data_IF_914467807931
#
_entry.id   IF_914467807931
#
_cell.length_a   1.000
_cell.length_b   1.000
_cell.length_c   1.000
_cell.angle_alpha   90.00
_cell.angle_beta   90.00
_cell.angle_gamma   90.00
#
_symmetry.space_group_name_H-M   'P 1'
#
loop_
_entity.id
_entity.type
_entity.pdbx_description
1 polymer ?
#
# COMPACT_ATOMS: atom_id res chain seq x y z
N UNK A 1 47.88 50.51 -1.76
CA UNK A 1 47.34 49.03 -1.81
C UNK A 1 45.95 49.40 -0.83
N UNK A 2 45.42 50.02 -1.85
CA UNK A 2 44.04 49.34 -2.68
C UNK A 2 43.24 48.23 -1.94
N UNK A 3 42.22 49.08 -1.69
CA UNK A 3 40.87 48.91 -2.51
C UNK A 3 40.33 47.71 -2.98
N UNK A 4 38.85 47.39 -2.55
CA UNK A 4 38.12 46.56 -3.45
C UNK A 4 37.63 44.86 -3.12
N UNK A 5 36.30 44.88 -3.08
CA UNK A 5 35.48 43.46 -3.35
C UNK A 5 35.00 42.88 -2.51
N UNK A 6 33.89 42.14 -2.11
CA UNK A 6 32.62 42.07 -2.81
C UNK A 6 31.75 41.90 -1.93
N UNK A 7 30.40 42.56 -1.68
CA UNK A 7 29.25 41.60 -2.59
C UNK A 7 29.01 39.94 -2.05
N UNK A 8 27.40 40.14 -1.34
CA UNK A 8 26.23 40.72 -1.71
C UNK A 8 25.30 39.82 -0.50
N UNK A 9 24.32 40.58 -0.57
CA UNK A 9 22.83 40.37 -0.15
C UNK A 9 22.51 39.38 -0.62
N UNK A 10 20.84 38.53 -0.27
CA UNK A 10 20.04 37.65 -0.85
C UNK A 10 19.50 36.97 0.22
N UNK A 11 18.22 37.66 1.00
CA UNK A 11 17.91 38.16 -0.07
C UNK A 11 15.93 37.43 -0.48
N UNK A 12 15.50 36.49 -0.49
CA UNK A 12 14.23 36.47 -0.71
C UNK A 12 13.36 35.34 -0.51
N UNK A 13 11.86 35.16 0.36
CA UNK A 13 10.82 34.77 0.33
C UNK A 13 10.36 34.30 -1.04
N UNK A 14 10.08 32.77 -0.83
CA UNK A 14 8.92 32.60 -1.85
C UNK A 14 7.55 31.46 -1.26
N UNK A 15 6.63 32.11 -1.13
CA UNK A 15 5.64 31.89 -0.50
C UNK A 15 5.17 30.85 -1.61
N UNK A 16 4.05 29.95 -1.29
CA UNK A 16 3.14 29.22 -2.25
C UNK A 16 3.62 27.58 -3.00
N UNK A 17 3.47 26.60 -2.44
CA UNK A 17 1.37 26.48 -2.82
C UNK A 17 1.05 25.50 -3.93
N UNK A 18 0.04 24.75 -3.19
CA UNK A 18 -0.92 23.36 -4.06
C UNK A 18 -0.07 22.34 -5.32
N UNK A 19 -0.41 21.47 -4.58
CA UNK A 19 -0.32 20.59 -5.30
C UNK A 19 -0.53 18.93 -5.00
N UNK A 20 -2.16 18.72 -4.24
CA UNK A 20 -2.41 17.41 -3.18
C UNK A 20 -2.17 16.36 -4.42
N UNK A 21 -2.57 15.37 -3.65
CA UNK A 21 -2.81 13.93 -4.19
C UNK A 21 -4.50 13.92 -3.03
N UNK A 22 -5.31 13.69 -3.13
CA UNK A 22 -6.65 12.90 -3.41
C UNK A 22 -6.70 11.93 -2.34
N UNK A 23 -7.72 12.06 -1.79
CA UNK A 23 -9.12 11.62 -0.98
C UNK A 23 -8.55 10.04 -0.52
N UNK A 24 -9.01 9.97 0.79
CA UNK A 24 -9.07 8.71 1.29
C UNK A 24 -7.80 7.91 1.35
N UNK A 25 -7.45 9.01 2.69
CA UNK A 25 -7.06 8.64 4.44
C UNK A 25 -7.56 8.37 5.52
N UNK A 26 -9.00 8.65 5.62
CA UNK A 26 -9.63 8.73 6.58
C UNK A 26 -9.70 6.93 7.55
N UNK A 27 -8.04 6.52 7.30
CA UNK A 27 -8.23 5.40 7.71
C UNK A 27 -8.99 5.22 9.22
N UNK A 28 -9.62 4.37 9.34
CA UNK A 28 -10.39 4.53 10.26
C UNK A 28 -9.07 4.01 11.80
N UNK A 29 -8.72 4.58 12.39
CA UNK A 29 -7.21 4.61 13.27
C UNK A 29 -8.20 3.97 14.36
N UNK A 30 -8.49 2.76 15.00
CA UNK A 30 -8.59 2.16 16.07
C UNK A 30 -6.94 2.96 17.40
N UNK A 31 -7.54 3.88 18.15
CA UNK A 31 -6.75 3.97 19.41
C UNK A 31 -5.12 4.13 19.20
N UNK A 32 -4.88 4.61 17.68
CA UNK A 32 -3.26 4.70 17.42
C UNK A 32 -2.32 3.03 16.84
N UNK A 33 -3.67 2.39 16.96
CA UNK A 33 -3.23 0.94 15.58
C UNK A 33 -3.23 1.38 14.45
N UNK A 34 -2.08 1.20 13.38
CA UNK A 34 -2.13 1.29 12.54
C UNK A 34 -3.44 -0.14 11.77
N UNK A 35 -3.89 0.42 10.79
CA UNK A 35 -5.39 -0.94 10.29
C UNK A 35 -4.02 -1.76 9.54
N UNK A 36 -4.41 -3.41 9.63
CA UNK A 36 -3.33 -4.57 9.69
C UNK A 36 -4.50 -4.84 8.35
N UNK A 37 -5.52 -4.25 7.63
CA UNK A 37 -5.83 -4.96 6.56
C UNK A 37 -4.93 -4.37 5.17
N UNK A 38 -4.31 -3.17 5.25
CA UNK A 38 -3.89 -2.61 4.27
C UNK A 38 -2.63 -3.32 3.66
N UNK A 39 -1.80 -3.22 4.98
CA UNK A 39 -0.59 -3.86 4.55
C UNK A 39 -0.53 -5.64 3.74
N UNK A 40 -1.60 -6.48 4.17
CA UNK A 40 -2.00 -7.42 3.56
C UNK A 40 -2.52 -7.13 1.88
N UNK A 41 -3.57 -6.48 1.60
CA UNK A 41 -3.87 -5.70 0.26
C UNK A 41 -2.50 -5.79 -0.26
N UNK A 42 -1.48 -4.81 0.45
CA UNK A 42 -0.05 -4.48 -0.37
C UNK A 42 0.58 -5.56 -0.65
N UNK A 43 0.69 -6.69 0.16
CA UNK A 43 1.33 -8.18 -0.70
C UNK A 43 0.45 -9.29 -1.36
N UNK A 44 -0.65 -8.82 -1.53
CA UNK A 44 -1.77 -9.25 -2.29
C UNK A 44 -1.37 -8.60 -3.87
N UNK A 45 -1.31 -7.17 -3.77
CA UNK A 45 -1.05 -6.51 -5.11
C UNK A 45 0.63 -6.70 -5.68
N UNK A 46 1.89 -7.32 -4.57
CA UNK A 46 3.12 -7.54 -5.33
C UNK A 46 2.87 -8.67 -5.95
N UNK A 47 2.23 -9.55 -5.10
CA UNK A 47 1.72 -11.03 -5.77
C UNK A 47 1.32 -11.03 -7.43
N UNK A 48 0.30 -10.23 -7.88
CA UNK A 48 0.14 -10.08 -9.19
C UNK A 48 0.93 -9.55 -10.05
N UNK A 49 1.57 -8.41 -9.34
CA UNK A 49 2.75 -7.68 -10.46
C UNK A 49 3.75 -9.29 -10.60
N UNK A 50 4.04 -9.98 -9.33
CA UNK A 50 5.00 -11.04 -10.16
C UNK A 50 4.48 -11.98 -10.92
N UNK A 51 3.29 -12.32 -11.00
CA UNK A 51 2.42 -13.12 -11.61
C UNK A 51 2.58 -12.14 -13.26
N UNK A 52 2.22 -11.68 -13.29
CA UNK A 52 1.83 -10.82 -14.50
C UNK A 52 3.55 -10.68 -15.31
N UNK A 53 4.70 -10.62 -14.27
CA UNK A 53 6.55 -10.74 -14.79
C UNK A 53 6.64 -11.55 -15.35
N UNK A 54 5.95 -13.23 -14.62
CA UNK A 54 6.54 -14.30 -14.83
C UNK A 54 5.88 -15.14 -15.77
N UNK A 55 4.14 -14.07 -16.36
CA UNK A 55 3.34 -14.52 -17.22
C UNK A 55 4.50 -13.83 -18.55
N UNK A 56 5.20 -12.34 -18.83
CA UNK A 56 5.51 -11.75 -19.42
C UNK A 56 7.36 -12.91 -19.69
N UNK A 57 7.35 -13.01 -18.58
CA UNK A 57 8.91 -14.12 -18.89
C UNK A 57 8.09 -15.41 -19.33
N UNK A 58 7.46 -16.11 -19.50
CA UNK A 58 6.45 -17.07 -20.25
C UNK A 58 6.27 -17.12 -21.78
N UNK A 59 6.55 -15.78 -21.96
CA UNK A 59 6.08 -15.52 -23.59
C UNK A 59 7.41 -14.91 -24.18
N UNK A 60 8.31 -14.64 -23.07
CA UNK A 60 9.49 -13.97 -23.67
C UNK A 60 10.48 -15.69 -23.85
N UNK A 61 9.90 -16.80 -23.66
CA UNK A 61 10.91 -18.07 -23.96
C UNK A 61 10.58 -18.04 -25.05
N UNK A 62 11.98 -18.39 -25.96
CA UNK A 62 12.42 -18.53 -27.28
C UNK A 62 12.92 -20.08 -27.42
N UNK A 63 12.97 -20.39 -26.63
CA UNK A 63 13.15 -22.14 -26.60
C UNK A 63 12.65 -23.00 -27.53
N UNK A 64 12.58 -23.29 -28.70
CA UNK A 64 11.92 -24.25 -29.35
C UNK A 64 11.74 -25.78 -28.91
N UNK A 65 10.80 -26.00 -29.37
CA UNK A 65 10.50 -27.73 -29.15
C UNK A 65 9.75 -27.76 -27.76
N UNK A 66 9.90 -29.58 -27.14
CA UNK A 66 9.55 -29.86 -25.96
C UNK A 66 9.59 -29.21 -24.73
N UNK A 67 11.59 -28.88 -24.37
CA UNK A 67 11.62 -28.17 -23.21
C UNK A 67 11.47 -26.91 -23.33
N UNK A 68 11.25 -26.01 -24.48
CA UNK A 68 10.44 -24.60 -24.56
C UNK A 68 8.93 -24.59 -23.84
N UNK A 69 8.37 -25.50 -24.88
CA UNK A 69 7.07 -25.81 -23.93
C UNK A 69 6.69 -26.45 -22.35
N UNK A 70 7.50 -27.10 -21.58
CA UNK A 70 7.96 -27.67 -20.46
C UNK A 70 8.03 -26.60 -19.64
N UNK A 71 9.36 -25.43 -20.40
CA UNK A 71 9.62 -24.36 -19.62
C UNK A 71 8.73 -23.34 -19.31
N UNK A 72 7.94 -23.07 -20.52
CA UNK A 72 6.61 -22.02 -20.74
C UNK A 72 5.59 -22.55 -19.35
N UNK A 73 5.38 -24.10 -19.47
CA UNK A 73 4.50 -24.55 -18.56
C UNK A 73 4.41 -24.32 -17.03
N UNK A 74 6.02 -24.09 -16.44
CA UNK A 74 6.24 -24.47 -15.69
C UNK A 74 6.18 -23.12 -15.19
N UNK A 75 6.52 -21.86 -15.56
CA UNK A 75 6.60 -20.62 -15.63
C UNK A 75 5.22 -20.13 -15.06
N UNK A 76 4.17 -20.72 -16.05
CA UNK A 76 2.92 -20.11 -16.19
C UNK A 76 2.23 -21.20 -14.99
N UNK A 77 2.54 -22.52 -14.63
CA UNK A 77 2.40 -22.81 -13.26
C UNK A 77 2.40 -22.07 -12.11
N UNK A 78 3.72 -21.30 -11.84
CA UNK A 78 4.16 -20.15 -10.98
C UNK A 78 2.94 -19.27 -10.91
N UNK A 79 3.24 -18.53 -12.06
CA UNK A 79 2.46 -17.58 -11.98
C UNK A 79 0.86 -17.83 -11.33
N UNK A 80 0.14 -18.79 -11.70
CA UNK A 80 -1.50 -19.18 -11.50
C UNK A 80 -1.20 -19.38 -10.14
N UNK A 81 0.24 -19.89 -9.25
CA UNK A 81 -0.26 -19.84 -8.01
C UNK A 81 0.23 -18.73 -7.45
N UNK A 82 1.03 -18.00 -7.85
CA UNK A 82 0.66 -16.54 -6.94
C UNK A 82 -0.16 -15.85 -7.09
N UNK A 83 -1.19 -15.33 -7.95
CA UNK A 83 -2.48 -14.81 -8.39
C UNK A 83 -3.53 -15.80 -7.54
N UNK A 84 -3.26 -17.00 -7.22
CA UNK A 84 -4.20 -17.41 -6.57
C UNK A 84 -3.94 -17.51 -4.88
N UNK A 85 -2.63 -17.24 -4.28
CA UNK A 85 -2.15 -16.54 -3.24
C UNK A 85 -2.57 -15.32 -2.65
N UNK A 86 -2.53 -14.15 -4.05
CA UNK A 86 -2.77 -12.97 -3.81
C UNK A 86 -4.58 -12.55 -3.82
N UNK A 87 -5.26 -13.77 -4.48
CA UNK A 87 -6.82 -13.96 -4.30
C UNK A 87 -7.09 -14.26 -3.19
N UNK A 88 -6.55 -15.14 -2.30
CA UNK A 88 -6.43 -15.70 -0.81
C UNK A 88 -6.09 -14.32 0.23
N UNK A 89 -4.96 -13.75 0.13
CA UNK A 89 -4.46 -12.62 0.50
C UNK A 89 -5.66 -11.63 0.39
N UNK A 90 -6.30 -11.34 -0.80
CA UNK A 90 -7.23 -10.09 -0.60
C UNK A 90 -8.68 -10.17 -0.40
N UNK A 91 -9.12 -11.63 -0.12
CA UNK A 91 -9.99 -12.44 0.69
C UNK A 91 -9.90 -12.14 2.21
N UNK A 92 -9.24 -12.31 2.73
CA UNK A 92 -8.20 -12.56 4.25
C UNK A 92 -8.40 -10.62 4.46
N UNK A 93 -7.33 -9.39 4.00
CA UNK A 93 -7.64 -8.44 4.32
C UNK A 93 -8.89 -7.37 4.20
N UNK A 94 -10.18 -8.01 3.21
CA UNK A 94 -11.22 -7.97 3.06
C UNK A 94 -12.21 -8.00 4.58
N UNK A 95 -11.36 -9.35 5.33
CA UNK A 95 -11.94 -9.84 6.42
C UNK A 95 -11.50 -9.39 7.15
N UNK A 96 -10.20 -8.63 7.20
CA UNK A 96 -9.86 -8.03 8.83
C UNK A 96 -10.19 -6.48 8.48
N UNK A 97 -10.39 -5.84 7.08
CA UNK A 97 -11.01 -4.50 6.96
C UNK A 97 -12.85 -4.44 8.02
N UNK A 98 -13.26 -5.69 7.71
CA UNK A 98 -14.21 -5.53 8.44
C UNK A 98 -14.61 -5.91 10.06
N UNK A 99 -13.47 -6.06 10.38
CA UNK A 99 -12.81 -6.27 11.55
C UNK A 99 -12.23 -5.20 12.41
N UNK A 100 -12.18 -4.32 11.58
CA UNK A 100 -11.29 -3.46 11.85
C UNK A 100 -12.16 -2.43 12.12
N UNK A 101 -13.17 -2.14 11.11
CA UNK A 101 -14.62 -1.31 11.61
C UNK A 101 -15.69 -1.74 12.70
N UNK A 102 -15.59 -3.36 12.86
CA UNK A 102 -16.41 -3.56 14.34
C UNK A 102 -15.51 -2.70 15.58
N UNK A 103 -14.00 -3.16 15.37
CA UNK A 103 -13.54 -2.34 16.47
C UNK A 103 -12.81 -1.43 16.57
N UNK A 104 -13.64 -0.16 15.65
CA UNK A 104 -13.35 1.19 15.68
C UNK A 104 -15.03 1.57 16.10
N UNK A 105 -16.30 0.77 15.61
CA UNK A 105 -17.41 1.34 16.21
C UNK A 105 -17.39 1.19 17.86
N UNK A 106 -16.89 0.27 18.41
CA UNK A 106 -16.95 -0.29 19.59
C UNK A 106 -16.38 0.93 20.28
N UNK A 107 -14.85 0.86 19.96
CA UNK A 107 -14.18 2.24 20.55
C UNK A 107 -14.60 3.36 20.54
N UNK A 108 -15.19 4.13 19.08
CA UNK A 108 -16.16 4.93 19.20
C UNK A 108 -17.49 5.36 20.47
N UNK A 109 -18.22 3.96 20.42
CA UNK A 109 -19.06 4.00 21.46
C UNK A 109 -18.90 3.91 23.28
N UNK A 110 -17.40 3.66 23.57
CA UNK A 110 -17.05 3.46 24.50
C UNK A 110 -16.36 5.25 24.92
N UNK A 111 -15.89 5.63 24.25
CA UNK A 111 -15.84 7.39 24.32
C UNK A 111 -17.08 8.20 24.21
N UNK A 112 -18.49 7.75 23.74
CA UNK A 112 -19.20 8.42 23.92
C UNK A 112 -20.29 8.59 25.18
N UNK A 113 -19.89 6.89 25.75
CA UNK A 113 -20.27 6.57 27.16
C UNK A 113 -19.74 6.66 28.40
N UNK A 114 -18.67 6.67 28.06
CA UNK A 114 -17.55 6.90 29.23
C UNK A 114 -17.93 8.35 29.49
N UNK A 115 -17.72 9.25 28.64
CA UNK A 115 -17.90 10.98 29.11
C UNK A 115 -18.74 11.15 30.65
N UNK A 116 -19.62 10.44 30.66
CA UNK A 116 -20.66 10.49 31.68
C UNK A 116 -20.00 10.20 33.23
N UNK A 117 -18.73 10.35 33.93
CA UNK A 117 -18.47 10.34 35.23
C UNK A 117 -19.10 12.05 35.50
N UNK A 118 -20.21 11.83 35.57
CA UNK A 118 -20.69 13.10 36.60
C UNK A 118 -20.38 12.28 38.35
N UNK A 119 -19.18 12.76 38.92
CA UNK A 119 -19.23 11.79 40.13
C UNK A 119 -18.41 13.84 40.26
N UNK A 120 -19.16 14.24 41.69
CA UNK A 120 -19.44 14.44 42.24
C UNK A 120 -18.86 16.58 42.00
#
# INVERSE_FOLDING_TARGET
>A
MSRDHREEQGGAATANGSGGPGGAADGICFAGIAPWSQPVHAQAGRLREQAARLREGAAAVSLPGAEGAALRRRILGHAARAESAARSLDRAADALFAHEAVLTALATRRRETGGATHIG
#
